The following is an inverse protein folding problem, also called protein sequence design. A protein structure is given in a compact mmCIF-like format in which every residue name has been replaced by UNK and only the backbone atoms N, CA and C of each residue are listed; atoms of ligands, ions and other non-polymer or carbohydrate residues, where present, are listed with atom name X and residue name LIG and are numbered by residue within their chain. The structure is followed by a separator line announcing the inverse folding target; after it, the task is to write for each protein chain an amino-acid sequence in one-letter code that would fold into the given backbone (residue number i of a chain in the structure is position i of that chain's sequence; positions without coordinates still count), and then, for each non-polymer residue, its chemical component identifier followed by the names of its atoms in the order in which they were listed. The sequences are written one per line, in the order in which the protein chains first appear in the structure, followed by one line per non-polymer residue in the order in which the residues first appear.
data_IF_571195249189
#
_entry.id   IF_571195249189
#
_cell.length_a   1.000
_cell.length_b   1.000
_cell.length_c   1.000
_cell.angle_alpha   90.00
_cell.angle_beta   90.00
_cell.angle_gamma   90.00
#
_symmetry.space_group_name_H-M   'P 1'
#
loop_
_entity.id
_entity.type
_entity.pdbx_description
1 polymer ?
#
# COMPACT_ATOMS: atom_id res chain seq x y z
N UNK A 1 -9.64 4.71 -2.36
CA UNK A 1 -8.99 5.07 -1.19
C UNK A 1 -8.60 3.20 0.05
N UNK A 2 -7.55 3.49 -0.24
CA UNK A 2 -7.06 2.02 0.81
C UNK A 2 -7.86 1.55 1.89
N UNK A 3 -8.18 0.58 2.27
CA UNK A 3 -8.38 0.64 3.83
C UNK A 3 -7.29 0.26 4.76
N UNK A 4 -7.07 0.98 5.64
CA UNK A 4 -5.89 1.37 6.65
C UNK A 4 -5.36 0.24 7.18
N UNK A 5 -6.93 -0.84 7.68
CA UNK A 5 -6.26 -2.54 8.18
C UNK A 5 -5.40 -3.20 7.03
N UNK A 6 -6.10 -3.73 6.12
CA UNK A 6 -5.43 -4.30 4.72
C UNK A 6 -4.19 -3.58 4.02
N UNK A 7 -4.26 -2.03 4.36
CA UNK A 7 -2.78 -1.26 3.66
C UNK A 7 -1.67 -2.02 4.58
N UNK A 8 -1.88 -1.82 6.09
CA UNK A 8 -0.71 -2.91 6.91
C UNK A 8 -0.58 -4.11 6.68
N UNK A 9 -1.92 -4.85 6.64
CA UNK A 9 -1.77 -6.14 6.31
C UNK A 9 -0.89 -6.23 4.86
N UNK A 10 -1.18 -5.45 4.06
CA UNK A 10 -0.66 -5.91 2.63
C UNK A 10 0.91 -5.55 3.06
N UNK A 11 1.46 -4.51 3.84
CA UNK A 11 2.74 -3.92 4.35
C UNK A 11 3.57 -5.62 4.65
N UNK A 12 2.94 -6.16 6.08
CA UNK A 12 3.17 -7.05 6.10
C UNK A 12 3.15 -8.28 5.43
N UNK A 13 2.38 -8.60 4.06
CA UNK A 13 2.28 -9.84 3.35
C UNK A 13 3.60 -9.58 2.54
N UNK A 14 3.87 -8.14 2.55
CA UNK A 14 5.45 -7.89 1.47
C UNK A 14 6.21 -7.95 1.96
N UNK A 15 6.49 -7.82 3.24
CA UNK A 15 8.01 -8.79 3.86
C UNK A 15 8.04 -9.92 4.22
N UNK A 16 6.77 -10.52 4.36
CA UNK A 16 6.79 -12.09 4.54
C UNK A 16 6.79 -12.82 2.85
N UNK A 17 6.39 -12.23 1.79
CA UNK A 17 6.73 -12.21 0.53
C UNK A 17 8.62 -12.14 -0.07
N UNK A 18 8.74 -11.33 0.55
CA UNK A 18 10.28 -10.79 0.56
C UNK A 18 11.05 -11.86 1.83
N UNK A 19 10.52 -12.45 1.94
CA UNK A 19 10.94 -13.26 3.02
C UNK A 19 12.18 -12.31 4.41
N UNK A 20 11.53 -10.84 4.67
CA UNK A 20 12.32 -10.19 5.43
C UNK A 20 12.07 -10.39 7.16
N UNK A 21 13.27 -10.30 8.10
CA UNK A 21 12.88 -10.20 8.68
C UNK A 21 13.38 -9.32 9.64
N UNK A 22 14.31 -8.36 9.10
CA UNK A 22 14.10 -6.61 9.98
C UNK A 22 14.46 -5.77 8.33
N UNK A 23 14.17 -4.36 8.41
CA UNK A 23 15.12 -3.43 7.72
C UNK A 23 15.30 -2.36 8.61
N UNK A 24 16.87 -1.85 8.03
CA UNK A 24 17.47 -1.17 9.13
C UNK A 24 17.66 -1.47 10.17
N UNK A 25 17.59 -2.74 10.61
CA UNK A 25 17.76 -3.02 12.12
C UNK A 25 16.57 -3.18 12.59
N UNK A 26 15.34 -2.94 11.98
CA UNK A 26 14.27 -3.14 12.72
C UNK A 26 13.47 -4.16 12.57
N UNK A 27 13.36 -4.81 13.53
CA UNK A 27 12.89 -5.80 13.22
C UNK A 27 10.97 -5.55 12.58
N UNK A 28 10.39 -6.80 11.81
CA UNK A 28 9.19 -6.66 11.11
C UNK A 28 8.33 -5.94 12.35
N UNK A 29 8.16 -6.68 13.30
CA UNK A 29 6.83 -6.53 14.16
C UNK A 29 7.14 -4.83 14.82
N UNK A 30 8.34 -4.70 14.92
CA UNK A 30 8.30 -3.21 14.63
C UNK A 30 7.95 -2.12 13.87
N UNK A 31 8.32 -2.47 12.73
CA UNK A 31 7.98 -2.01 11.55
C UNK A 31 6.07 -1.55 11.54
N UNK A 32 5.34 -3.31 11.05
CA UNK A 32 3.83 -3.09 11.35
C UNK A 32 3.12 -2.74 11.98
N UNK A 33 3.81 -2.12 13.77
CA UNK A 33 3.78 -1.45 14.26
C UNK A 33 3.21 -0.20 14.62
N UNK A 34 4.33 0.74 14.04
CA UNK A 34 4.93 2.09 13.79
C UNK A 34 3.73 2.19 12.42
N UNK A 35 3.69 1.35 11.55
CA UNK A 35 3.17 1.28 9.95
C UNK A 35 1.52 1.35 10.66
N UNK A 36 1.28 0.62 11.60
CA UNK A 36 -0.01 0.64 12.11
C UNK A 36 -0.75 1.87 12.94
N UNK A 37 0.21 2.96 13.53
CA UNK A 37 0.31 3.60 14.41
C UNK A 37 -0.22 4.65 13.37
N UNK A 38 0.85 4.88 12.11
CA UNK A 38 0.82 6.33 11.11
C UNK A 38 -0.46 6.11 10.74
N UNK A 39 -1.17 4.89 10.24
CA UNK A 39 -2.02 5.34 9.71
C UNK A 39 -3.40 4.99 10.40
N UNK A 40 -3.46 4.76 11.79
CA UNK A 40 -4.79 5.24 12.31
C UNK A 40 -4.51 6.29 13.52
N UNK A 41 -3.21 6.98 13.18
CA UNK A 41 -3.32 8.91 13.57
C UNK A 41 -3.00 9.71 12.42
N UNK A 42 -3.77 9.53 11.51
CA UNK A 42 -4.13 10.49 10.36
C UNK A 42 -5.10 11.72 10.68
N UNK A 43 -4.78 12.78 11.48
CA UNK A 43 -5.81 13.95 11.54
C UNK A 43 -4.72 15.07 11.08
N UNK A 44 -5.71 16.47 10.44
CA UNK A 44 -5.44 16.95 9.87
C UNK A 44 -6.68 17.88 10.12
N UNK A 45 -6.09 19.57 10.17
CA UNK A 45 -6.62 20.72 10.52
C UNK A 45 -7.32 21.55 9.12
N UNK A 46 -7.99 21.95 8.96
CA UNK A 46 -8.49 22.44 8.16
C UNK A 46 -9.63 23.22 8.54
N UNK A 47 -9.68 25.12 8.37
CA UNK A 47 -10.23 25.94 8.70
C UNK A 47 -10.50 25.41 10.37
N UNK A 48 -9.58 25.71 10.97
CA UNK A 48 -9.47 25.49 12.72
C UNK A 48 -10.21 24.31 12.87
N UNK A 49 -10.85 23.73 12.30
CA UNK A 49 -11.24 22.26 12.79
C UNK A 49 -10.27 20.81 12.64
N UNK A 50 -10.41 20.50 13.61
CA UNK A 50 -9.76 18.38 13.28
C UNK A 50 -10.39 17.69 12.73
N UNK A 51 -9.97 17.02 11.70
CA UNK A 51 -10.42 15.83 11.29
C UNK A 51 -9.46 14.49 10.95
N UNK A 52 -10.41 13.56 11.27
CA UNK A 52 -9.46 12.20 11.12
C UNK A 52 -10.03 11.01 10.17
N UNK A 53 -9.00 10.96 9.17
CA UNK A 53 -9.45 10.53 8.34
C UNK A 53 -9.55 9.18 8.14
N UNK A 54 -10.54 8.31 8.09
CA UNK A 54 -11.03 7.05 8.70
C UNK A 54 -10.64 5.85 7.83
N UNK A 55 -10.08 6.22 6.21
CA UNK A 55 -9.71 5.52 4.66
C UNK A 55 -9.04 6.32 4.43
N UNK A 56 -7.88 5.30 4.16
CA UNK A 56 -6.53 5.64 3.13
C UNK A 56 -5.41 6.39 4.25
N UNK A 57 -4.60 6.68 3.67
CA UNK A 57 -3.33 7.63 3.94
C UNK A 57 -3.79 8.99 4.11
N UNK A 58 -2.72 9.54 4.58
CA UNK A 58 -2.45 11.15 4.44
C UNK A 58 -1.63 11.02 2.76
N UNK A 59 -2.12 11.88 2.19
CA UNK A 59 -1.57 12.98 1.10
C UNK A 59 -0.40 13.01 1.49
N UNK A 60 0.91 12.89 0.59
CA UNK A 60 2.19 13.52 1.30
C UNK A 60 2.73 12.31 2.59
N UNK A 61 1.98 11.45 3.07
CA UNK A 61 2.57 11.15 3.96
C UNK A 61 3.82 9.80 3.28
N UNK A 62 5.12 10.30 3.70
CA UNK A 62 6.25 8.93 2.72
C UNK A 62 5.82 7.64 3.12
N UNK A 63 4.75 7.08 3.99
CA UNK A 63 4.07 5.89 4.23
C UNK A 63 2.98 5.28 3.04
N UNK A 64 2.35 5.79 3.01
CA UNK A 64 1.18 6.11 2.30
C UNK A 64 1.31 5.55 0.91
N UNK A 65 2.11 6.36 0.08
CA UNK A 65 2.51 5.78 -1.42
C UNK A 65 3.09 3.84 -0.92
N UNK A 66 3.84 3.69 -0.20
CA UNK A 66 4.37 2.68 -0.12
C UNK A 66 3.68 1.45 0.56
N UNK A 67 2.67 1.60 1.06
CA UNK A 67 1.21 0.85 1.47
C UNK A 67 0.36 0.66 0.30
N UNK A 68 0.52 1.86 -0.31
CA UNK A 68 -0.69 1.62 -1.86
C UNK A 68 0.71 0.78 -2.41
N UNK A 69 1.38 0.78 -2.77
CA UNK A 69 1.99 -0.05 -3.77
C UNK A 69 2.07 -1.39 -3.59
N UNK A 70 2.17 -1.91 -1.72
CA UNK A 70 2.05 -3.66 -1.33
C UNK A 70 0.96 -4.04 -1.56
N UNK A 71 -0.51 -2.49 -1.39
CA UNK A 71 -1.66 -3.46 -1.82
C UNK A 71 -1.96 -3.74 -2.99
N UNK A 72 -1.69 -2.69 -4.11
CA UNK A 72 -2.02 -2.87 -5.17
C UNK A 72 -1.48 -4.35 -5.89
N UNK A 73 -0.20 -4.41 -5.40
CA UNK A 73 0.95 -5.31 -6.09
C UNK A 73 0.36 -7.05 -5.70
N UNK A 74 -0.41 -7.33 -4.11
CA UNK A 74 -1.33 -8.22 -4.16
C UNK A 74 -2.51 -8.12 -5.00
N UNK A 75 -3.70 -6.97 -4.68
CA UNK A 75 -4.97 -6.86 -5.46
C UNK A 75 -4.92 -7.09 -7.19
N UNK A 76 -4.12 -6.96 -7.85
CA UNK A 76 -4.04 -6.73 -8.82
C UNK A 76 -3.22 -8.37 -9.72
N UNK A 77 -2.75 -9.19 -8.75
CA UNK A 77 -1.67 -9.81 -9.12
C UNK A 77 -2.29 -10.97 -10.49
N UNK A 78 -3.79 -11.42 -9.85
CA UNK A 78 -4.52 -11.89 -11.01
C UNK A 78 -4.68 -11.59 -11.97
N UNK A 79 -5.09 -10.42 -12.25
CA UNK A 79 -5.40 -9.74 -13.34
C UNK A 79 -4.33 -9.36 -14.55
N UNK A 80 -2.60 -9.23 -13.84
CA UNK A 80 -1.67 -9.04 -14.23
C UNK A 80 -1.25 -10.36 -14.89
N UNK A 81 -1.70 -11.67 -14.04
CA UNK A 81 -1.46 -12.77 -14.68
C UNK A 81 -2.26 -13.10 -16.17
N UNK A 82 -3.16 -12.95 -15.88
CA UNK A 82 -3.73 -13.00 -16.92
C UNK A 82 -3.56 -12.00 -18.43
N UNK A 83 -3.22 -10.80 -18.21
CA UNK A 83 -3.00 -9.95 -19.16
C UNK A 83 -1.71 -10.89 -20.20
N UNK A 84 -0.38 -11.08 -18.94
CA UNK A 84 0.42 -11.37 -19.32
C UNK A 84 0.63 -13.05 -19.97
N UNK A 85 -0.56 -14.10 -19.41
CA UNK A 85 -0.75 -15.02 -20.13
C UNK A 85 -0.95 -15.00 -21.45
N UNK A 86 -2.22 -13.89 -21.87
CA UNK A 86 -2.80 -13.53 -22.91
C UNK A 86 -1.87 -13.34 -24.21
N UNK A 87 -0.76 -12.44 -23.87
CA UNK A 87 0.58 -12.21 -24.68
C UNK A 87 0.14 -10.77 -24.40
N UNK A 88 -0.60 -9.90 -23.33
CA UNK A 88 -0.51 -8.75 -23.11
C UNK A 88 0.40 -8.07 -22.46
N UNK A 89 0.34 -6.76 -22.09
CA UNK A 89 1.22 -6.08 -21.28
C UNK A 89 0.22 -5.51 -20.14
N UNK A 90 0.81 -5.19 -19.12
CA UNK A 90 0.63 -4.60 -17.74
C UNK A 90 1.14 -3.98 -17.65
N UNK A 91 1.24 -2.43 -17.34
CA UNK A 91 1.70 -1.65 -16.98
C UNK A 91 1.16 -0.42 -15.29
N UNK A 92 1.77 0.07 -14.22
CA UNK A 92 1.38 0.61 -13.38
C UNK A 92 2.32 1.73 -12.55
N UNK A 93 2.02 2.69 -12.96
CA UNK A 93 2.58 4.22 -12.59
C UNK A 93 1.54 4.57 -11.27
N UNK A 94 1.59 4.44 -9.96
CA UNK A 94 0.82 4.68 -9.11
C UNK A 94 -0.29 4.50 -8.85
N UNK A 95 -1.19 5.66 -9.20
CA UNK A 95 -2.95 4.72 -9.72
C UNK A 95 -3.39 4.94 -11.40
N UNK A 96 -2.25 4.97 -12.05
CA UNK A 96 -2.42 5.28 -13.68
C UNK A 96 -2.40 3.88 -14.49
N UNK A 97 -3.01 3.01 -14.61
CA UNK A 97 -2.82 1.75 -15.76
C UNK A 97 -2.81 1.88 -16.58
N UNK A 98 -1.77 1.63 -17.65
CA UNK A 98 -1.75 1.52 -19.09
C UNK A 98 -1.65 -0.73 -19.36
N UNK A 99 -2.54 -0.69 -20.62
CA UNK A 99 -2.88 -1.85 -20.16
C UNK A 99 -3.46 -2.27 -21.89
N UNK A 100 -2.58 -3.16 -22.60
CA UNK A 100 -2.42 -4.07 -24.18
C UNK A 100 -3.11 -5.41 -23.93
N UNK A 101 -4.17 -5.54 -24.32
CA UNK A 101 -4.76 -6.72 -24.80
C UNK A 101 -4.67 -7.21 -25.91
N UNK A 102 -4.65 -8.51 -26.37
CA UNK A 102 -4.70 -9.48 -27.73
C UNK A 102 -6.08 -9.59 -27.76
#
# INVERSE_FOLDING_TARGET
MIPQTEGVLAIKKMLDYLELKQIGGLKIETIIRLSRFVMRNNYFLYEGQYYHQIRGGAMGSPLTLTIANCYMFFFERNIVKQITNAGGLYLRYIDDMFIIIN
#
